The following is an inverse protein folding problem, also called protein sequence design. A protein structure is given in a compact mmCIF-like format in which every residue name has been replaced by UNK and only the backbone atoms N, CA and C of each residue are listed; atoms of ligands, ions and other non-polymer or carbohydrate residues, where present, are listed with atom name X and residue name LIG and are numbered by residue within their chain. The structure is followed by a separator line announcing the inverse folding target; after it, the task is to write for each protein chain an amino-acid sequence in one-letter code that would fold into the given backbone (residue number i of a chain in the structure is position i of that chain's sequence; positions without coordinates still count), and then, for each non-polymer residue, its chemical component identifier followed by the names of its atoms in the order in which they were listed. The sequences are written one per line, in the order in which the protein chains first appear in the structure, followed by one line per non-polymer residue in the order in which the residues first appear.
data_IF_084191801895
#
_entry.id   IF_084191801895
#
_cell.length_a   1.000
_cell.length_b   1.000
_cell.length_c   1.000
_cell.angle_alpha   90.00
_cell.angle_beta   90.00
_cell.angle_gamma   90.00
#
_symmetry.space_group_name_H-M   'P 1'
#
loop_
_entity.id
_entity.type
_entity.pdbx_description
1 polymer ?
#
# COMPACT_ATOMS: atom_id res chain seq x y z
N UNK A 1 23.00 -14.00 15.87
CA UNK A 1 22.32 -13.58 14.60
C UNK A 1 23.75 -13.17 13.38
N UNK A 2 23.92 -11.57 13.52
CA UNK A 2 25.12 -11.27 12.99
C UNK A 2 26.08 -11.87 12.84
N UNK A 3 26.59 -12.65 14.08
CA UNK A 3 28.15 -13.25 14.14
C UNK A 3 28.11 -14.13 13.56
N UNK A 4 26.71 -15.04 13.24
CA UNK A 4 26.45 -16.32 12.58
C UNK A 4 26.20 -16.59 11.26
N UNK A 5 25.61 -15.41 10.62
CA UNK A 5 24.98 -14.76 9.65
C UNK A 5 26.31 -13.89 8.66
N UNK A 6 27.37 -13.24 9.16
CA UNK A 6 28.15 -12.19 8.64
C UNK A 6 27.62 -11.81 7.60
N UNK A 7 26.28 -10.85 7.59
CA UNK A 7 26.24 -10.52 6.38
C UNK A 7 26.95 -9.37 6.06
N UNK A 8 26.89 -9.52 4.40
CA UNK A 8 27.65 -8.20 4.07
C UNK A 8 26.47 -7.00 4.03
N UNK A 9 25.45 -6.95 3.75
CA UNK A 9 24.50 -5.69 4.00
C UNK A 9 22.94 -6.34 4.50
N UNK A 10 22.61 -5.60 5.34
CA UNK A 10 21.48 -5.96 6.20
C UNK A 10 19.96 -4.71 5.95
N UNK A 11 19.37 -5.20 5.44
CA UNK A 11 17.78 -4.46 5.24
C UNK A 11 17.00 -5.13 6.14
N UNK A 12 15.84 -3.52 6.30
CA UNK A 12 15.12 -3.68 7.71
C UNK A 12 13.75 -3.28 6.88
N UNK A 13 13.18 -4.12 6.81
CA UNK A 13 11.48 -3.80 6.77
C UNK A 13 10.56 -3.24 7.94
N UNK A 14 11.20 -3.65 9.55
CA UNK A 14 10.60 -3.25 10.26
C UNK A 14 11.61 -2.12 11.10
N UNK A 15 10.90 -1.70 12.31
CA UNK A 15 11.60 -0.48 12.88
C UNK A 15 12.50 -0.67 14.05
N UNK A 16 11.90 -1.46 14.64
CA UNK A 16 12.89 -2.43 15.64
C UNK A 16 13.67 -3.19 15.51
N UNK A 17 14.39 -3.65 14.29
CA UNK A 17 15.91 -4.62 14.45
C UNK A 17 16.61 -2.93 13.59
N UNK A 18 15.56 -1.94 12.82
CA UNK A 18 16.71 -0.82 12.45
C UNK A 18 17.11 -0.11 13.30
N UNK A 19 16.39 -0.14 14.58
CA UNK A 19 16.44 0.81 15.82
C UNK A 19 17.96 0.16 16.67
N UNK A 20 17.99 -1.16 16.83
CA UNK A 20 18.39 -1.61 17.12
C UNK A 20 20.05 -1.78 16.69
N UNK A 21 19.96 -1.98 15.39
CA UNK A 21 21.58 -1.81 14.65
C UNK A 21 21.72 -0.41 14.55
N UNK A 22 21.18 0.54 14.69
CA UNK A 22 21.88 2.12 14.29
C UNK A 22 22.19 2.40 15.80
N UNK A 23 21.83 1.39 16.92
CA UNK A 23 22.28 1.36 18.17
C UNK A 23 23.74 0.54 18.36
N UNK A 24 23.57 -0.12 17.85
CA UNK A 24 25.35 -1.21 17.74
C UNK A 24 26.10 -0.16 16.63
N UNK A 25 25.69 0.63 15.24
CA UNK A 25 26.24 1.08 14.59
C UNK A 25 27.09 2.54 15.46
N UNK A 26 26.50 3.23 15.80
CA UNK A 26 26.71 4.30 16.71
C UNK A 26 27.64 3.58 18.31
N UNK A 27 27.52 2.31 18.00
CA UNK A 27 28.33 2.44 19.47
C UNK A 27 30.32 1.58 19.04
N UNK A 28 30.40 1.84 17.56
CA UNK A 28 31.03 0.93 16.61
C UNK A 28 31.21 -0.47 17.04
N UNK A 29 30.38 -1.07 17.33
CA UNK A 29 30.16 -2.58 17.29
C UNK A 29 30.05 -3.26 16.31
N UNK A 30 29.19 -2.65 15.15
CA UNK A 30 29.39 -3.35 13.73
C UNK A 30 29.42 -2.27 12.93
N UNK A 31 30.28 -2.49 11.58
CA UNK A 31 29.83 -1.96 10.31
C UNK A 31 29.73 -2.25 9.34
N UNK A 32 28.55 -3.41 9.61
CA UNK A 32 27.80 -3.74 8.08
C UNK A 32 26.87 -3.10 7.49
N UNK A 33 26.77 -2.19 6.17
CA UNK A 33 25.85 -1.38 5.94
C UNK A 33 24.37 -1.64 6.21
N UNK A 34 23.87 -0.67 6.66
CA UNK A 34 22.06 -0.79 6.97
C UNK A 34 20.74 -0.19 5.50
N UNK A 35 20.11 -1.24 5.44
CA UNK A 35 19.05 -0.38 4.22
C UNK A 35 17.82 -0.47 5.15
N UNK A 36 16.99 0.83 5.89
CA UNK A 36 15.97 0.93 6.21
C UNK A 36 14.81 1.21 4.69
N UNK A 37 14.32 -0.08 4.74
CA UNK A 37 12.63 -0.09 3.33
C UNK A 37 11.29 0.42 4.48
N UNK A 38 10.87 1.61 3.96
CA UNK A 38 9.80 2.06 4.93
C UNK A 38 9.01 1.21 3.90
N UNK A 39 8.09 0.46 5.06
CA UNK A 39 7.17 -0.34 4.43
C UNK A 39 5.39 0.25 4.55
N UNK A 40 5.39 1.53 4.82
CA UNK A 40 4.06 2.28 5.21
C UNK A 40 4.31 3.80 4.60
N UNK A 41 2.99 4.40 4.46
CA UNK A 41 2.94 5.53 3.88
C UNK A 41 3.38 6.54 5.62
N UNK A 42 3.21 6.28 6.28
CA UNK A 42 3.71 6.88 7.71
C UNK A 42 4.68 6.33 8.41
N UNK A 43 5.92 7.14 8.89
CA UNK A 43 6.77 6.42 9.26
C UNK A 43 7.15 6.92 10.97
N UNK A 44 6.79 6.11 11.83
CA UNK A 44 7.23 5.72 12.85
C UNK A 44 8.41 6.10 13.45
N UNK A 45 8.31 7.41 14.52
CA UNK A 45 9.63 7.49 15.84
C UNK A 45 10.50 6.65 15.76
N UNK A 46 10.38 5.41 15.67
CA UNK A 46 11.11 4.18 16.62
C UNK A 46 11.95 3.51 15.35
N UNK A 47 11.96 3.78 14.04
CA UNK A 47 12.82 3.60 12.71
C UNK A 47 14.01 4.43 13.68
N UNK A 48 15.17 3.36 13.19
CA UNK A 48 16.62 3.98 13.15
C UNK A 48 16.58 4.37 12.01
N UNK A 49 17.16 6.11 12.16
CA UNK A 49 17.82 6.98 11.39
C UNK A 49 19.12 7.89 11.13
N UNK A 50 19.99 7.60 12.51
CA UNK A 50 21.10 8.17 12.06
C UNK A 50 22.09 7.00 12.36
N UNK A 51 23.22 6.88 11.06
CA UNK A 51 23.63 5.88 11.33
C UNK A 51 23.02 4.73 10.20
N UNK A 52 22.35 5.06 9.97
CA UNK A 52 21.73 3.64 8.61
C UNK A 52 22.41 4.39 7.69
N UNK A 53 23.01 3.54 6.59
CA UNK A 53 23.40 3.92 5.41
C UNK A 53 22.29 4.07 4.13
N UNK A 54 21.32 3.68 4.27
CA UNK A 54 21.13 4.40 2.99
C UNK A 54 18.78 4.26 3.88
N UNK A 55 17.79 4.73 2.90
CA UNK A 55 16.53 5.03 3.13
C UNK A 55 15.47 4.92 1.88
N UNK A 56 14.86 3.59 1.81
CA UNK A 56 14.00 3.49 0.56
C UNK A 56 12.66 4.28 1.59
N UNK A 57 11.96 5.32 1.10
CA UNK A 57 10.87 5.99 1.81
C UNK A 57 9.84 5.48 0.53
N UNK A 58 8.44 5.69 0.98
CA UNK A 58 7.40 5.81 0.17
C UNK A 58 6.77 6.75 -0.50
N UNK A 59 7.37 8.18 -0.25
CA UNK A 59 7.31 9.17 -1.09
C UNK A 59 8.15 10.36 -0.72
N UNK A 60 8.16 11.54 -1.54
CA UNK A 60 9.09 12.68 -1.16
C UNK A 60 8.70 13.63 -0.20
N UNK A 61 7.41 13.30 0.57
CA UNK A 61 7.29 14.08 1.86
C UNK A 61 8.28 13.41 3.05
N UNK A 62 8.31 12.31 2.91
CA UNK A 62 8.98 10.96 3.72
C UNK A 62 10.57 11.46 3.96
N UNK A 63 10.74 11.50 2.45
CA UNK A 63 12.30 11.88 1.90
C UNK A 63 12.53 13.34 2.65
N UNK A 64 11.59 14.48 2.42
CA UNK A 64 11.98 15.47 3.27
C UNK A 64 12.23 15.96 4.66
N UNK A 65 11.40 14.85 4.83
CA UNK A 65 11.30 15.07 6.53
C UNK A 65 13.00 13.96 6.90
N UNK A 66 13.25 13.34 6.56
CA UNK A 66 14.43 12.55 6.84
C UNK A 66 15.64 13.33 6.38
N UNK A 67 15.60 14.29 5.71
CA UNK A 67 16.59 15.34 5.34
C UNK A 67 16.67 16.55 5.72
N UNK A 68 15.30 16.96 5.84
CA UNK A 68 15.09 17.98 7.01
C UNK A 68 15.75 18.28 8.08
N UNK A 69 14.90 17.24 8.57
CA UNK A 69 14.22 17.21 10.14
C UNK A 69 15.64 16.06 10.65
N UNK A 70 16.28 15.39 9.87
CA UNK A 70 16.93 14.15 11.14
C UNK A 70 18.62 14.50 9.85
N UNK A 71 18.61 15.24 8.95
CA UNK A 71 19.98 15.71 8.38
C UNK A 71 20.40 14.83 7.46
N UNK A 72 19.50 13.44 6.81
CA UNK A 72 20.25 12.33 6.19
C UNK A 72 20.75 13.25 5.12
N UNK A 73 21.69 12.61 4.45
CA UNK A 73 22.04 13.15 3.25
C UNK A 73 21.30 12.93 2.00
N UNK A 74 21.20 13.85 1.05
CA UNK A 74 19.94 13.41 -0.11
C UNK A 74 20.07 11.95 -0.81
N UNK A 75 21.14 11.90 -0.86
CA UNK A 75 21.59 11.02 -1.86
C UNK A 75 21.64 9.33 -0.95
N UNK A 76 21.53 9.62 0.65
CA UNK A 76 21.45 8.10 1.06
C UNK A 76 19.98 7.93 1.07
N UNK A 77 18.71 8.90 0.80
CA UNK A 77 17.45 8.96 1.21
C UNK A 77 16.74 8.59 -0.47
N UNK A 78 16.34 7.78 -0.86
CA UNK A 78 15.78 7.31 -1.82
C UNK A 78 14.13 7.20 -2.13
N UNK A 79 13.52 7.55 -3.02
CA UNK A 79 12.21 7.58 -3.06
C UNK A 79 11.53 6.71 -3.66
N UNK A 80 11.49 5.25 -3.09
CA UNK A 80 11.14 4.23 -4.30
C UNK A 80 9.35 3.14 -3.94
N UNK A 81 9.06 4.14 -3.24
CA UNK A 81 7.26 3.69 -3.03
C UNK A 81 7.70 2.91 -1.98
N UNK A 82 6.38 2.04 -1.76
CA UNK A 82 6.58 0.78 -0.59
C UNK A 82 6.81 -0.39 -1.36
N UNK A 83 7.41 -0.96 -1.54
CA UNK A 83 7.44 -2.32 -2.48
C UNK A 83 6.52 -3.57 -2.11
N UNK A 84 5.95 -3.70 -3.58
CA UNK A 84 4.70 -4.37 -3.64
C UNK A 84 5.62 -5.92 -4.61
N UNK A 85 4.52 -7.02 -4.75
CA UNK A 85 4.94 -8.26 -5.18
C UNK A 85 4.96 -7.65 -6.57
N UNK A 86 5.85 -8.74 -7.90
CA UNK A 86 6.04 -7.90 -9.21
C UNK A 86 4.97 -8.21 -9.60
N UNK A 87 3.86 -9.61 -9.09
CA UNK A 87 3.02 -9.70 -9.96
C UNK A 87 1.73 -8.72 -9.77
N UNK A 88 1.76 -7.68 -8.88
CA UNK A 88 1.38 -6.30 -8.88
C UNK A 88 1.38 -4.88 -9.46
N UNK A 89 2.75 -5.32 -10.53
CA UNK A 89 3.44 -3.62 -11.02
C UNK A 89 2.74 -3.51 -12.33
N UNK A 90 1.73 -3.89 -12.71
CA UNK A 90 1.15 -3.59 -14.00
C UNK A 90 -0.09 -4.41 -14.45
N UNK A 91 -1.24 -3.57 -14.27
CA UNK A 91 -2.51 -4.06 -14.68
C UNK A 91 -2.76 -4.82 -15.97
N UNK A 92 -2.86 -5.67 -16.30
CA UNK A 92 -3.19 -6.13 -17.90
C UNK A 92 -4.53 -5.21 -18.67
N UNK A 93 -4.14 -4.45 -19.52
CA UNK A 93 -4.93 -3.77 -20.27
C UNK A 93 -6.28 -4.21 -20.94
N UNK A 94 -7.07 -5.39 -20.36
CA UNK A 94 -8.36 -5.61 -21.04
C UNK A 94 -9.63 -4.54 -20.85
N UNK A 95 -9.52 -3.95 -21.87
CA UNK A 95 -10.67 -3.44 -21.98
C UNK A 95 -12.08 -4.14 -21.62
N UNK A 96 -12.68 -4.17 -20.37
CA UNK A 96 -13.70 -5.04 -19.97
C UNK A 96 -15.03 -4.70 -21.26
N UNK A 97 -15.97 -5.70 -21.87
CA UNK A 97 -16.66 -4.72 -23.08
C UNK A 97 -17.79 -4.14 -22.07
N UNK A 98 -18.38 -3.02 -23.22
CA UNK A 98 -19.59 -1.64 -22.74
C UNK A 98 -20.73 -2.59 -21.94
N UNK A 99 -21.09 -3.60 -21.39
CA UNK A 99 -21.84 -4.00 -20.63
C UNK A 99 -21.99 -5.11 -19.48
N UNK A 100 -21.45 -4.60 -18.94
CA UNK A 100 -20.75 -5.09 -17.31
C UNK A 100 -21.62 -4.65 -16.42
N UNK A 101 -22.23 -4.88 -15.10
CA UNK A 101 -22.35 -4.29 -14.24
C UNK A 101 -21.14 -4.14 -13.28
N UNK A 102 -20.41 -2.72 -12.82
CA UNK A 102 -19.30 -2.90 -12.23
C UNK A 102 -18.99 -3.71 -11.08
N UNK A 103 -17.79 -4.02 -11.06
CA UNK A 103 -17.19 -5.24 -10.09
C UNK A 103 -16.30 -4.19 -9.29
N UNK A 104 -17.35 -4.27 -7.65
CA UNK A 104 -16.67 -3.97 -6.47
C UNK A 104 -16.13 -4.95 -5.43
N UNK A 105 -14.43 -4.83 -5.48
CA UNK A 105 -14.14 -5.65 -4.16
C UNK A 105 -14.03 -4.81 -3.06
N UNK A 106 -14.79 -5.67 -2.28
CA UNK A 106 -14.65 -5.14 -0.56
C UNK A 106 -13.88 -5.96 0.49
N UNK A 107 -12.71 -5.40 0.59
CA UNK A 107 -11.60 -6.00 1.52
C UNK A 107 -11.52 -5.58 3.13
N UNK A 108 -12.05 -6.18 3.96
CA UNK A 108 -11.75 -5.91 5.38
C UNK A 108 -9.77 -6.44 5.65
N UNK A 109 -9.08 -6.21 5.33
CA UNK A 109 -8.31 -6.97 5.93
C UNK A 109 -8.12 -8.60 5.78
N UNK A 110 -7.03 -8.96 6.48
CA UNK A 110 -6.84 -10.67 7.01
C UNK A 110 -8.07 -10.72 7.98
N UNK A 111 -8.68 -10.06 8.67
CA UNK A 111 -9.70 -10.32 9.36
C UNK A 111 -11.13 -10.47 9.35
N UNK A 112 -11.15 -9.50 8.05
CA UNK A 112 -12.21 -8.98 7.82
C UNK A 112 -13.39 -7.96 8.37
N UNK A 113 -12.84 -7.38 9.01
CA UNK A 113 -13.18 -5.66 9.59
C UNK A 113 -13.14 -4.60 9.03
N UNK A 114 -14.11 -3.98 9.46
CA UNK A 114 -14.33 -2.56 8.59
C UNK A 114 -15.87 -2.22 8.23
N UNK A 115 -16.62 -2.75 9.17
CA UNK A 115 -18.36 -2.12 8.70
C UNK A 115 -18.99 -2.73 7.66
N UNK A 116 -18.52 -3.94 7.04
CA UNK A 116 -19.34 -4.44 5.93
C UNK A 116 -20.44 -4.41 5.76
N UNK A 117 -21.38 -4.99 6.83
CA UNK A 117 -22.68 -4.92 6.87
C UNK A 117 -23.32 -4.00 7.00
N UNK A 118 -22.87 -2.84 7.93
CA UNK A 118 -23.48 -1.85 7.45
C UNK A 118 -23.41 -0.66 6.06
N UNK A 119 -21.94 -1.53 5.64
CA UNK A 119 -22.31 -0.63 4.12
C UNK A 119 -23.25 -1.38 3.16
N UNK A 120 -23.41 -2.62 3.42
CA UNK A 120 -24.52 -3.30 2.81
C UNK A 120 -25.83 -2.58 2.98
N UNK A 121 -26.16 -2.60 4.36
CA UNK A 121 -27.67 -1.81 4.67
C UNK A 121 -27.35 -0.67 4.55
N UNK A 122 -26.82 0.39 4.31
CA UNK A 122 -26.72 2.09 3.89
C UNK A 122 -26.80 1.46 2.41
N UNK A 123 -26.65 0.85 1.26
CA UNK A 123 -26.91 0.45 -0.03
C UNK A 123 -28.49 -0.23 -0.35
N UNK A 124 -28.98 -0.14 0.39
CA UNK A 124 -30.53 -0.52 0.56
C UNK A 124 -31.11 -1.22 -0.27
N UNK A 125 -30.30 -2.55 -0.65
CA UNK A 125 -30.61 -3.49 -1.64
C UNK A 125 -30.45 -3.18 -3.32
N UNK A 126 -29.84 -2.02 -3.49
CA UNK A 126 -29.41 -1.50 -4.66
C UNK A 126 -28.34 -2.89 -5.13
N UNK A 127 -28.95 -2.79 -6.90
CA UNK A 127 -28.34 -4.32 -7.13
C UNK A 127 -27.11 -3.91 -8.53
N UNK A 128 -27.03 -2.37 -8.66
CA UNK A 128 -26.29 -1.69 -9.18
C UNK A 128 -25.23 -1.68 -9.70
N UNK A 129 -24.55 -2.63 -8.76
CA UNK A 129 -22.57 -3.39 -8.84
C UNK A 129 -23.07 -4.52 -8.25
N UNK A 130 -22.05 -5.33 -9.52
CA UNK A 130 -21.59 -6.61 -8.95
C UNK A 130 -20.53 -6.66 -7.37
N UNK A 131 -20.34 -7.32 -6.49
CA UNK A 131 -19.56 -7.28 -4.65
C UNK A 131 -18.90 -8.50 -5.06
N UNK A 132 -17.88 -8.77 -4.60
CA UNK A 132 -16.64 -9.87 -3.96
C UNK A 132 -16.66 -9.14 -2.97
N UNK A 133 -17.17 -10.10 -1.44
CA UNK A 133 -16.19 -9.47 -0.43
C UNK A 133 -15.15 -10.72 0.01
N UNK A 134 -13.92 -9.91 0.45
CA UNK A 134 -12.83 -11.11 1.06
C UNK A 134 -13.12 -10.57 2.35
N UNK A 135 -13.45 -12.49 3.15
CA UNK A 135 -14.16 -12.06 4.56
C UNK A 135 -12.80 -12.37 5.12
N UNK A 136 -11.72 -12.57 4.56
CA UNK A 136 -10.98 -13.01 5.31
C UNK A 136 -10.60 -14.34 6.31
N UNK A 137 -10.01 -14.20 7.25
CA UNK A 137 -10.86 -15.36 8.53
C UNK A 137 -11.95 -15.31 9.45
N UNK A 138 -12.67 -14.35 8.87
CA UNK A 138 -13.87 -14.09 9.25
C UNK A 138 -15.03 -14.99 9.03
N UNK A 139 -14.78 -15.98 9.50
CA UNK A 139 -15.80 -17.27 9.21
C UNK A 139 -17.75 -16.50 9.16
N UNK A 140 -18.04 -16.11 10.23
CA UNK A 140 -19.21 -15.65 11.08
C UNK A 140 -19.31 -14.55 9.41
N UNK A 141 -18.87 -13.69 9.31
CA UNK A 141 -19.13 -12.54 8.07
C UNK A 141 -19.16 -13.37 6.55
N UNK A 142 -18.53 -14.35 6.72
CA UNK A 142 -18.56 -15.33 4.84
C UNK A 142 -20.32 -15.93 4.90
N UNK A 143 -20.35 -16.95 5.93
CA UNK A 143 -22.03 -17.77 6.48
C UNK A 143 -23.16 -16.50 6.50
N UNK A 144 -22.82 -15.39 7.01
CA UNK A 144 -23.91 -13.90 7.23
C UNK A 144 -23.91 -13.55 5.40
N UNK A 145 -22.71 -13.34 5.01
CA UNK A 145 -23.40 -12.85 3.30
C UNK A 145 -24.13 -14.18 2.91
N UNK A 146 -23.37 -15.27 2.60
CA UNK A 146 -23.61 -16.40 2.12
C UNK A 146 -25.40 -16.39 2.53
N UNK A 147 -25.83 -16.87 3.42
CA UNK A 147 -27.45 -16.16 3.84
C UNK A 147 -28.11 -15.37 3.57
N UNK A 148 -27.45 -14.51 2.63
CA UNK A 148 -28.68 -13.35 2.18
C UNK A 148 -29.16 -13.70 0.56
N UNK A 149 -27.82 -14.66 0.01
CA UNK A 149 -28.92 -15.37 -1.09
C UNK A 149 -28.56 -14.26 -2.22
N UNK A 150 -28.40 -13.35 -1.98
CA UNK A 150 -27.84 -12.45 -3.26
C UNK A 150 -27.14 -12.21 -4.32
N UNK A 151 -27.73 -12.40 -5.56
CA UNK A 151 -26.75 -12.87 -6.74
C UNK A 151 -25.83 -12.04 -7.01
N UNK A 152 -25.61 -10.74 -6.66
CA UNK A 152 -25.04 -9.43 -7.06
C UNK A 152 -24.34 -9.88 -5.79
N UNK A 153 -23.93 -10.08 -4.74
CA UNK A 153 -22.75 -10.67 -3.68
C UNK A 153 -22.43 -11.76 -3.94
N UNK A 154 -20.85 -11.81 -3.91
CA UNK A 154 -20.33 -12.85 -3.41
C UNK A 154 -18.93 -13.12 -2.21
N UNK A 155 -19.73 -13.71 -1.40
CA UNK A 155 -18.58 -13.84 -1.04
C UNK A 155 -17.46 -14.58 -0.85
N UNK A 156 -16.56 -14.39 -0.57
CA UNK A 156 -14.96 -15.15 -0.48
C UNK A 156 -14.10 -15.79 0.35
N UNK A 157 -13.31 -16.45 0.90
CA UNK A 157 -13.31 -16.89 1.95
C UNK A 157 -11.34 -16.37 1.99
N UNK A 158 -10.46 -16.31 3.05
CA UNK A 158 -9.11 -16.12 3.00
C UNK A 158 -8.92 -16.30 1.75
N UNK A 159 -7.73 -15.72 1.21
CA UNK A 159 -7.17 -16.19 -0.29
C UNK A 159 -5.59 -15.72 0.48
N UNK A 160 -4.66 -16.92 0.18
CA UNK A 160 -3.18 -17.21 0.45
C UNK A 160 -2.82 -16.61 -1.18
N UNK A 161 -3.03 -17.20 -1.66
CA UNK A 161 -2.38 -17.07 -3.27
C UNK A 161 -2.50 -15.71 -4.02
N UNK A 162 -1.58 -15.61 -4.07
CA UNK A 162 -1.00 -14.10 -4.65
C UNK A 162 -1.42 -13.55 -6.51
N UNK A 163 -1.66 -14.96 -6.95
CA UNK A 163 -2.13 -15.41 -8.06
C UNK A 163 -3.49 -14.98 -8.34
N UNK A 164 -4.15 -15.38 -7.63
CA UNK A 164 -5.73 -15.70 -7.35
C UNK A 164 -6.17 -14.23 -6.53
N UNK A 165 -5.55 -13.33 -5.68
CA UNK A 165 -5.47 -12.20 -5.43
C UNK A 165 -5.41 -10.49 -6.99
N UNK A 166 -4.42 -11.70 -7.33
CA UNK A 166 -4.05 -10.60 -8.66
C UNK A 166 -5.46 -10.58 -9.62
N UNK A 167 -5.43 -12.17 -9.83
CA UNK A 167 -6.46 -11.67 -10.29
C UNK A 167 -8.40 -11.27 -10.07
N UNK A 168 -8.52 -11.43 -9.05
CA UNK A 168 -9.46 -10.27 -8.03
C UNK A 168 -9.20 -8.62 -8.36
N UNK A 169 -7.90 -8.77 -8.24
CA UNK A 169 -7.88 -7.08 -8.34
C UNK A 169 -7.89 -6.22 -10.24
N UNK A 170 -7.65 -7.47 -11.31
CA UNK A 170 -7.81 -7.61 -12.71
C UNK A 170 -9.17 -7.22 -12.78
N UNK A 171 -10.22 -7.85 -12.21
CA UNK A 171 -11.29 -8.22 -12.27
C UNK A 171 -12.40 -7.31 -11.48
N UNK A 172 -12.04 -6.15 -10.34
CA UNK A 172 -12.63 -5.24 -9.88
C UNK A 172 -12.41 -3.99 -10.93
N UNK A 173 -13.59 -2.76 -10.91
CA UNK A 173 -13.64 -1.75 -11.32
C UNK A 173 -13.17 -1.00 -10.20
N UNK A 174 -13.29 -0.96 -8.89
CA UNK A 174 -12.79 -0.37 -7.79
C UNK A 174 -13.31 -1.32 -6.80
N UNK A 175 -12.39 -0.62 -5.54
CA UNK A 175 -11.74 -1.22 -4.73
C UNK A 175 -12.82 -0.66 -3.12
N UNK A 176 -12.75 -1.83 -2.29
CA UNK A 176 -13.70 -0.95 -0.83
C UNK A 176 -12.75 -1.82 0.22
N UNK A 177 -11.72 -0.75 1.08
CA UNK A 177 -11.27 -1.55 1.34
C UNK A 177 -10.43 -0.31 2.98
N UNK A 178 -9.88 -0.64 4.03
CA UNK A 178 -9.33 -0.03 5.06
C UNK A 178 -7.74 0.86 4.35
N UNK A 179 -7.76 2.07 4.99
CA UNK A 179 -6.31 2.61 4.09
C UNK A 179 -4.90 1.64 4.77
N UNK A 180 -4.88 0.48 4.70
CA UNK A 180 -3.53 0.01 5.19
C UNK A 180 -3.10 -0.30 4.04
N UNK A 181 -1.42 0.06 4.53
CA UNK A 181 -0.30 -0.20 3.54
C UNK A 181 -0.43 -0.93 2.68
N UNK A 182 -0.52 -2.38 2.77
CA UNK A 182 -0.19 -3.55 1.84
C UNK A 182 -1.75 -3.04 0.72
N UNK A 183 -2.59 -3.45 0.57
CA UNK A 183 -3.65 -3.61 -0.12
C UNK A 183 -3.65 -2.05 -0.71
N UNK A 184 -3.47 -0.73 -0.33
CA UNK A 184 -3.50 0.24 -0.69
C UNK A 184 -2.11 0.53 -1.44
N UNK A 185 -0.80 -0.02 -1.22
CA UNK A 185 0.32 -0.26 -2.12
C UNK A 185 -0.01 -0.80 -3.54
N UNK A 186 -0.44 -2.09 -3.42
CA UNK A 186 -0.57 -3.22 -4.82
C UNK A 186 -1.88 -2.29 -5.63
N UNK A 187 -2.87 -1.55 -5.09
CA UNK A 187 -3.97 -1.26 -5.87
C UNK A 187 -3.55 -0.39 -6.91
N UNK A 188 -2.71 0.77 -6.00
CA UNK A 188 -2.23 2.18 -6.73
C UNK A 188 -1.67 1.43 -7.84
N UNK A 189 -0.60 0.19 -7.91
CA UNK A 189 -0.25 -0.27 -9.02
C UNK A 189 -0.92 -0.69 -10.22
N UNK A 190 -2.19 -0.90 -10.07
CA UNK A 190 -2.92 -1.49 -10.54
C UNK A 190 -3.95 -0.56 -10.97
N UNK A 191 -3.77 0.80 -10.65
CA UNK A 191 -4.44 1.93 -10.89
C UNK A 191 -5.64 1.69 -10.91
N UNK A 192 -6.38 1.57 -9.89
CA UNK A 192 -8.05 0.69 -9.59
C UNK A 192 -8.18 1.78 -8.48
N UNK A 193 -9.77 2.77 -8.86
CA UNK A 193 -10.03 3.65 -8.14
C UNK A 193 -10.27 3.00 -6.46
N UNK A 194 -9.66 3.76 -5.46
CA UNK A 194 -10.12 3.19 -3.96
C UNK A 194 -10.31 3.98 -3.32
N UNK A 195 -11.64 3.25 -2.06
CA UNK A 195 -12.77 3.78 -1.52
C UNK A 195 -12.29 3.09 -0.25
N UNK A 196 -12.56 4.04 0.80
CA UNK A 196 -13.00 3.67 2.03
C UNK A 196 -14.12 3.65 2.85
N UNK A 197 -14.34 2.77 3.47
CA UNK A 197 -15.51 2.96 4.64
C UNK A 197 -15.33 3.53 5.90
N UNK A 198 -14.26 3.23 6.51
CA UNK A 198 -13.43 3.49 7.83
C UNK A 198 -12.13 3.17 7.84
N UNK A 199 -11.04 3.75 9.02
CA UNK A 199 -10.21 3.30 9.16
C UNK A 199 -9.79 2.82 10.92
N UNK A 200 -8.90 2.40 11.04
CA UNK A 200 -8.19 1.96 12.70
C UNK A 200 -7.87 3.30 12.76
N UNK A 201 -8.18 3.71 14.20
CA UNK A 201 -7.55 5.04 15.02
C UNK A 201 -5.82 4.44 14.80
N UNK A 202 -4.71 5.99 14.61
CA UNK A 202 -3.75 5.50 14.86
C UNK A 202 -2.71 5.76 12.87
N UNK A 203 -2.33 4.25 12.94
CA UNK A 203 -1.49 3.98 11.45
C UNK A 203 -2.45 3.95 10.15
N UNK A 204 -3.95 3.64 10.59
CA UNK A 204 -4.63 3.32 9.26
C UNK A 204 -4.98 4.98 8.81
N UNK A 205 -5.05 5.80 10.16
CA UNK A 205 -5.54 7.45 9.95
C UNK A 205 -4.52 8.74 9.32
N UNK A 206 -3.49 8.08 9.65
CA UNK A 206 -2.01 8.69 8.91
C UNK A 206 -1.82 8.20 7.87
N UNK A 207 -2.74 7.43 7.27
CA UNK A 207 -2.45 6.92 5.75
C UNK A 207 -3.14 7.41 5.27
N UNK A 208 -4.78 7.36 5.34
CA UNK A 208 -5.84 8.18 5.20
C UNK A 208 -5.52 9.40 4.92
N UNK A 209 -5.06 10.43 5.97
CA UNK A 209 -4.97 11.79 5.24
C UNK A 209 -3.76 12.09 4.23
N UNK A 210 -2.74 11.54 4.27
CA UNK A 210 -1.85 11.27 3.48
C UNK A 210 -2.41 11.03 1.93
N UNK A 211 -3.73 9.62 1.69
CA UNK A 211 -3.69 9.37 0.37
C UNK A 211 -4.94 10.21 -0.13
N UNK A 212 -5.62 10.79 1.31
CA UNK A 212 -7.00 11.88 0.91
C UNK A 212 -6.06 13.15 -0.14
N UNK A 213 -5.43 13.68 1.26
CA UNK A 213 -4.82 15.08 0.53
C UNK A 213 -3.93 14.56 -1.31
N UNK A 214 -3.55 13.66 -1.64
CA UNK A 214 -3.23 13.26 -3.13
C UNK A 214 -3.98 12.96 -3.47
N UNK A 215 -5.54 12.88 -3.37
CA UNK A 215 -6.66 12.31 -4.01
C UNK A 215 -6.43 10.82 -4.44
N UNK A 216 -5.70 9.98 -4.03
CA UNK A 216 -5.88 8.87 -4.45
C UNK A 216 -6.73 7.96 -3.97
N UNK A 217 -7.64 8.36 -2.44
CA UNK A 217 -8.00 7.07 -2.45
C UNK A 217 -9.48 8.35 -2.34
N UNK A 218 -11.01 7.71 -1.94
CA UNK A 218 -12.39 8.63 -1.49
C UNK A 218 -12.33 8.00 -0.56
N UNK A 219 -12.71 8.77 0.61
CA UNK A 219 -13.38 8.44 2.21
C UNK A 219 -15.16 8.68 1.70
N UNK A 220 -16.02 6.88 1.99
CA UNK A 220 -17.19 7.32 2.02
C UNK A 220 -17.68 7.21 3.43
N UNK A 221 -17.26 7.49 4.32
CA UNK A 221 -17.78 7.48 5.81
C UNK A 221 -18.30 8.27 6.15
N UNK A 222 -18.51 9.27 6.05
CA UNK A 222 -19.08 10.69 6.31
C UNK A 222 -20.28 10.76 5.29
N UNK A 223 -20.66 10.36 4.40
CA UNK A 223 -21.54 10.34 3.35
C UNK A 223 -22.56 9.45 3.72
N UNK A 224 -24.15 9.74 3.01
CA UNK A 224 -25.41 9.06 3.06
C UNK A 224 -25.55 8.08 2.32
N UNK A 225 -24.71 8.74 0.72
CA UNK A 225 -24.77 7.78 -0.11
C UNK A 225 -24.05 7.48 -1.28
N UNK A 226 -23.31 5.84 -0.62
CA UNK A 226 -21.88 5.43 -1.04
C UNK A 226 -22.18 5.15 -2.35
N UNK A 227 -22.91 4.61 -2.91
CA UNK A 227 -23.57 4.51 -4.31
C UNK A 227 -23.33 5.54 -5.16
N UNK A 228 -23.84 6.11 -5.11
CA UNK A 228 -23.85 7.92 -5.67
C UNK A 228 -22.58 8.31 -6.23
N UNK A 229 -21.35 8.24 -5.20
CA UNK A 229 -19.83 8.64 -5.40
C UNK A 229 -19.02 7.55 -6.08
N UNK A 230 -19.46 6.31 -5.64
CA UNK A 230 -18.94 5.54 -6.55
C UNK A 230 -18.96 4.96 -8.34
N UNK A 231 -20.53 5.76 -8.41
CA UNK A 231 -20.93 5.36 -9.50
C UNK A 231 -20.52 6.85 -10.38
N UNK A 232 -20.11 7.82 -9.73
CA UNK A 232 -19.66 9.33 -10.31
C UNK A 232 -18.31 9.21 -10.46
N UNK A 233 -17.77 8.65 -9.57
CA UNK A 233 -16.09 8.26 -9.99
C UNK A 233 -15.56 6.98 -11.53
N UNK A 234 -16.69 6.25 -11.25
CA UNK A 234 -16.38 4.84 -11.81
C UNK A 234 -17.07 5.59 -13.45
N UNK A 235 -17.99 6.32 -13.55
CA UNK A 235 -18.56 6.73 -14.97
C UNK A 235 -18.23 8.15 -15.37
N UNK A 236 -18.18 9.29 -14.93
CA UNK A 236 -17.87 10.24 -14.68
C UNK A 236 -16.16 10.86 -15.62
N UNK A 237 -16.44 10.60 -16.84
CA UNK A 237 -14.54 11.19 -17.86
C UNK A 237 -13.86 11.98 -17.45
N UNK A 238 -14.39 13.21 -16.77
CA UNK A 238 -13.74 14.15 -16.09
C UNK A 238 -13.00 13.56 -14.56
N UNK A 239 -13.88 13.07 -13.93
CA UNK A 239 -13.18 12.10 -12.41
C UNK A 239 -11.76 11.18 -12.72
N UNK A 240 -12.37 10.06 -13.81
CA UNK A 240 -12.17 9.53 -14.44
C UNK A 240 -10.50 10.16 -14.57
N UNK A 241 -10.31 11.24 -15.75
CA UNK A 241 -9.06 11.54 -16.06
C UNK A 241 -8.47 11.99 -15.10
N UNK A 242 -8.91 12.82 -14.19
CA UNK A 242 -8.44 13.28 -13.05
C UNK A 242 -7.75 12.35 -11.88
N UNK A 243 -8.57 10.90 -11.84
CA UNK A 243 -8.03 10.32 -11.02
C UNK A 243 -6.36 9.55 -11.63
N UNK A 244 -6.84 9.55 -13.04
CA UNK A 244 -5.70 8.86 -13.95
C UNK A 244 -4.49 9.96 -13.79
N UNK A 245 -4.69 11.06 -14.21
CA UNK A 245 -3.66 12.36 -13.35
C UNK A 245 -2.82 12.18 -12.36
N UNK A 246 -4.01 11.77 -10.92
CA UNK A 246 -3.05 12.32 -9.96
C UNK A 246 -2.43 10.58 -9.27
N UNK A 247 -2.79 9.23 -9.91
CA UNK A 247 -2.25 8.27 -10.07
C UNK A 247 -1.04 8.66 -11.04
N UNK A 248 -0.81 9.15 -12.06
CA UNK A 248 0.30 9.49 -12.78
C UNK A 248 1.57 10.23 -11.70
N UNK A 249 0.89 11.27 -11.33
CA UNK A 249 1.62 12.02 -10.40
C UNK A 249 2.55 11.59 -9.23
N UNK A 250 1.51 10.76 -8.64
CA UNK A 250 1.84 9.68 -7.49
C UNK A 250 3.28 8.97 -7.99
N UNK A 251 3.07 8.31 -9.19
CA UNK A 251 4.21 7.50 -9.52
C UNK A 251 5.39 8.54 -10.05
N UNK A 252 4.90 9.41 -10.82
CA UNK A 252 6.24 10.66 -11.14
C UNK A 252 7.07 11.02 -10.39
N UNK A 253 6.75 10.71 -8.61
CA UNK A 253 7.46 10.96 -7.56
C UNK A 253 8.46 10.00 -7.18
N UNK A 254 8.33 8.64 -7.72
CA UNK A 254 9.61 7.22 -7.62
C UNK A 254 10.67 7.72 -8.00
N UNK A 255 11.89 7.37 -7.49
CA UNK A 255 12.85 8.11 -8.43
C UNK A 255 13.35 6.98 -9.22
N UNK A 256 13.45 5.34 -8.43
CA UNK A 256 13.45 4.18 -8.87
C UNK A 256 13.10 3.27 -7.79
N UNK A 257 12.78 1.88 -8.34
CA UNK A 257 12.35 0.66 -7.48
C UNK A 257 13.27 0.36 -6.86
N UNK A 258 12.73 -0.32 -5.29
CA UNK A 258 13.70 -0.89 -4.56
C UNK A 258 14.78 -2.09 -5.17
N UNK A 259 14.01 -2.46 -5.59
CA UNK A 259 14.99 -3.94 -6.56
C UNK A 259 16.23 -3.21 -7.10
N UNK A 260 16.13 -1.85 -8.22
CA UNK A 260 17.19 -1.16 -8.48
C UNK A 260 18.01 -0.27 -7.93
N UNK A 261 17.42 -0.04 -6.95
CA UNK A 261 17.94 0.87 -5.62
C UNK A 261 19.67 0.11 -4.94
N UNK A 262 18.55 -1.23 -4.86
CA UNK A 262 19.42 -2.09 -4.17
C UNK A 262 20.58 -2.83 -5.20
N UNK A 263 20.24 -3.17 -5.84
CA UNK A 263 21.19 -3.64 -7.24
C UNK A 263 22.34 -2.70 -7.36
N UNK A 264 22.02 -1.01 -7.29
CA UNK A 264 22.85 -0.39 -7.71
C UNK A 264 23.98 -0.26 -6.18
N UNK A 265 23.50 -0.23 -4.78
CA UNK A 265 24.00 -0.19 -4.03
C UNK A 265 25.02 -1.81 -3.45
N UNK A 266 24.32 -2.46 -4.16
CA UNK A 266 24.93 -3.78 -3.99
C UNK A 266 26.41 -3.64 -5.25
N UNK A 267 26.22 -3.19 -6.19
CA UNK A 267 27.46 -2.89 -6.71
C UNK A 267 28.47 -1.99 -6.50
N UNK A 268 28.09 -0.76 -6.18
CA UNK A 268 29.04 -0.05 -5.62
C UNK A 268 30.16 -0.46 -4.64
N UNK A 269 29.03 -1.42 -3.73
CA UNK A 269 30.07 -2.33 -2.78
C UNK A 269 31.07 -3.44 -3.03
N UNK A 270 31.05 -3.91 -4.12
CA UNK A 270 31.83 -4.77 -5.21
C UNK A 270 32.49 -4.14 -5.37
N UNK A 271 32.71 -2.97 -6.13
CA UNK A 271 33.34 -2.32 -6.96
C UNK A 271 34.51 -1.57 -6.16
N UNK A 272 34.37 -1.59 -3.96
CA UNK A 272 35.06 -1.20 -3.41
C UNK A 272 35.46 0.19 -2.88
N UNK A 273 33.98 0.79 -3.59
CA UNK A 273 33.34 2.39 -3.02
C UNK A 273 32.96 2.24 -1.94
N UNK A 274 34.20 2.45 -1.11
CA UNK A 274 33.26 3.26 0.28
C UNK A 274 33.00 4.33 0.41
N UNK A 275 31.34 4.53 0.73
CA UNK A 275 31.35 6.01 0.98
C UNK A 275 31.90 6.45 2.28
N UNK A 276 33.13 7.20 2.09
CA UNK A 276 33.80 7.91 2.79
C UNK A 276 32.62 8.64 3.79
N UNK A 277 32.92 7.99 4.59
CA UNK A 277 32.07 8.60 6.56
C UNK A 277 33.17 10.08 6.75
N UNK A 278 32.42 11.01 6.31
CA UNK A 278 32.94 12.44 6.93
C UNK A 278 31.89 12.59 8.17
#
# INVERSE_FOLDING_TARGET
MLEKEKPHLIICTHSFPSRILQRLKKRNLIDIPVINVYTDFFMNGIWGKKGIDYHFVPHQEAKQELVRKYKIPKERVIVTGIPVHETFMARKNEKKGVKQRPHLLIAGGNQGLGNILDFFQKMNGTNRFLYSVLCGNNKALYEEILRWKQPHIRPLPYISSIEEMNRLYEEADAIITKPGWVTVSEVLHKRIPLFTIGYLPGQEQINLRYLEEKGLICNLSELSHYEQKIWHVLHDEIEQSRFSRRIAEYFAQIEQTAQDALKHIVLMQAKGYHVLSH
#
